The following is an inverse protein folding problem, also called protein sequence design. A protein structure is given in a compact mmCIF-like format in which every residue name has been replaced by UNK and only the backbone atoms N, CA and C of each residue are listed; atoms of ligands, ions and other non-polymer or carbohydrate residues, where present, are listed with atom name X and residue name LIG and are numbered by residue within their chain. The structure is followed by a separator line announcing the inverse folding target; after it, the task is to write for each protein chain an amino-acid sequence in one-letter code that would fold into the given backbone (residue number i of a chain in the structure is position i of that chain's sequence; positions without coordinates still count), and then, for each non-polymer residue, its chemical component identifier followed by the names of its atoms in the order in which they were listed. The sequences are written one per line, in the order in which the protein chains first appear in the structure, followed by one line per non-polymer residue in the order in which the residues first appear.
data_IF_961574722712
#
_entry.id   IF_961574722712
#
_cell.length_a   1.000
_cell.length_b   1.000
_cell.length_c   1.000
_cell.angle_alpha   90.00
_cell.angle_beta   90.00
_cell.angle_gamma   90.00
#
_symmetry.space_group_name_H-M   'P 1'
#
loop_
_entity.id
_entity.type
_entity.pdbx_description
1 polymer ?
#
# COMPACT_ATOMS: atom_id res chain seq x y z
N UNK A 1 34.90 -12.33 10.13
CA UNK A 1 34.14 -11.89 8.96
C UNK A 1 34.24 -13.77 8.43
N UNK A 2 33.10 -13.81 8.17
CA UNK A 2 32.52 -15.54 7.69
C UNK A 2 33.61 -15.50 6.41
N UNK A 3 34.36 -16.43 6.57
CA UNK A 3 35.21 -16.32 4.58
C UNK A 3 34.14 -17.28 3.88
N UNK A 4 32.80 -17.57 4.09
CA UNK A 4 32.53 -18.75 3.20
C UNK A 4 31.13 -17.76 2.33
N UNK A 5 31.35 -15.82 1.88
CA UNK A 5 30.04 -15.43 1.25
C UNK A 5 30.31 -15.54 0.07
N UNK A 6 29.63 -15.57 -0.88
CA UNK A 6 30.18 -15.24 -2.30
C UNK A 6 29.32 -13.98 -2.70
N UNK A 7 30.22 -13.47 -3.64
CA UNK A 7 29.99 -11.61 -3.88
C UNK A 7 29.01 -11.47 -4.00
N UNK A 8 27.99 -12.97 -4.75
CA UNK A 8 26.80 -12.26 -5.04
C UNK A 8 25.72 -11.74 -3.38
N UNK A 9 26.12 -12.79 -2.39
CA UNK A 9 25.47 -12.54 -1.13
C UNK A 9 26.08 -11.04 -0.69
N UNK A 10 27.11 -10.95 -1.07
CA UNK A 10 27.92 -9.34 -0.11
C UNK A 10 26.99 -8.42 -1.02
N UNK A 11 27.11 -8.41 -2.35
CA UNK A 11 26.16 -7.19 -2.73
C UNK A 11 25.01 -7.44 -2.77
N UNK A 12 24.17 -8.28 -2.52
CA UNK A 12 22.70 -8.72 -1.60
C UNK A 12 22.77 -7.93 -0.28
N UNK A 13 23.22 -8.10 0.53
CA UNK A 13 23.93 -7.23 1.83
C UNK A 13 23.65 -5.89 1.39
N UNK A 14 24.92 -5.92 0.79
CA UNK A 14 25.26 -3.88 0.98
C UNK A 14 23.91 -3.36 0.10
N UNK A 15 23.04 -4.09 -1.19
CA UNK A 15 22.35 -3.46 -1.67
C UNK A 15 20.98 -3.14 -0.88
N UNK A 16 20.87 -4.62 0.01
CA UNK A 16 19.46 -3.95 0.77
C UNK A 16 19.99 -3.28 2.53
N UNK A 17 20.99 -2.87 2.81
CA UNK A 17 21.44 -2.72 4.27
C UNK A 17 21.99 -1.04 3.72
N UNK A 18 22.73 -0.59 2.95
CA UNK A 18 23.84 0.36 2.54
C UNK A 18 22.69 1.25 1.07
N UNK A 19 23.28 0.20 0.14
CA UNK A 19 22.50 1.37 -1.20
C UNK A 19 20.90 1.68 -1.15
N UNK A 20 20.62 1.12 -0.69
CA UNK A 20 18.49 1.31 -0.87
C UNK A 20 18.16 2.39 0.43
N UNK A 21 18.69 2.32 2.04
CA UNK A 21 18.20 3.00 2.85
C UNK A 21 19.11 4.15 2.66
N UNK A 22 20.09 4.35 2.46
CA UNK A 22 21.29 5.64 2.45
C UNK A 22 21.63 6.10 0.80
N UNK A 23 21.77 5.38 -0.42
CA UNK A 23 21.83 5.87 -1.53
C UNK A 23 20.78 6.64 -2.28
N UNK A 24 19.85 5.55 -1.80
CA UNK A 24 18.73 5.74 -2.54
C UNK A 24 17.07 6.25 -1.77
N UNK A 25 17.48 6.26 -0.25
CA UNK A 25 16.53 6.96 0.73
C UNK A 25 14.88 6.18 0.50
N UNK A 26 15.10 4.75 0.01
CA UNK A 26 14.09 4.57 0.11
C UNK A 26 12.98 4.09 1.37
N UNK A 27 11.82 4.10 1.41
CA UNK A 27 10.85 3.91 2.53
C UNK A 27 11.32 2.49 2.79
N UNK A 28 11.21 1.71 3.94
CA UNK A 28 11.35 1.00 4.73
C UNK A 28 10.40 0.16 3.66
N UNK A 29 9.37 0.05 3.43
CA UNK A 29 8.29 -0.91 2.70
C UNK A 29 9.05 -1.45 1.23
N UNK A 30 9.52 -0.46 0.80
CA UNK A 30 10.60 -0.51 -0.67
C UNK A 30 11.42 -1.51 -0.37
N UNK A 31 12.19 -1.53 0.52
CA UNK A 31 13.50 -2.15 0.76
C UNK A 31 12.67 -3.74 1.40
N UNK A 32 11.89 -3.60 2.06
CA UNK A 32 11.09 -4.90 2.19
C UNK A 32 10.37 -5.68 1.23
N UNK A 33 10.11 -5.17 0.37
CA UNK A 33 9.29 -5.77 -0.91
C UNK A 33 10.89 -6.38 -1.96
N UNK A 34 11.44 -5.49 -2.31
CA UNK A 34 13.06 -5.76 -2.76
C UNK A 34 14.06 -6.75 -2.34
N UNK A 35 13.53 -6.95 -0.81
CA UNK A 35 14.32 -8.43 0.09
C UNK A 35 13.83 -9.26 -0.17
N UNK A 36 12.17 -9.48 -0.44
CA UNK A 36 11.19 -10.68 -0.68
C UNK A 36 11.31 -10.96 -2.19
N UNK A 37 11.73 -10.26 -3.31
CA UNK A 37 12.18 -10.44 -4.29
C UNK A 37 13.37 -11.55 -4.40
N UNK A 38 14.43 -10.97 -3.86
CA UNK A 38 15.51 -11.63 -3.68
C UNK A 38 15.48 -13.29 -2.97
N UNK A 39 14.90 -12.75 -1.96
CA UNK A 39 14.37 -14.23 -1.08
C UNK A 39 13.90 -15.61 -2.26
N UNK A 40 12.99 -14.51 -2.86
CA UNK A 40 11.97 -15.72 -3.93
C UNK A 40 12.70 -15.68 -5.08
N UNK A 41 13.60 -15.60 -5.41
CA UNK A 41 15.00 -15.19 -6.76
C UNK A 41 15.93 -16.64 -6.10
N UNK A 42 15.79 -16.14 -4.76
CA UNK A 42 16.98 -17.63 -4.14
C UNK A 42 16.53 -18.95 -3.80
N UNK A 43 15.17 -18.67 -3.25
CA UNK A 43 14.23 -19.92 -3.54
C UNK A 43 13.99 -20.65 -5.06
N UNK A 44 14.09 -20.10 -6.02
CA UNK A 44 13.83 -20.65 -6.95
C UNK A 44 15.00 -21.11 -7.45
N UNK A 45 16.14 -20.82 -7.05
CA UNK A 45 17.48 -20.79 -7.55
C UNK A 45 18.09 -22.20 -6.66
N UNK A 46 16.90 -22.34 -5.43
CA UNK A 46 17.39 -24.11 -4.96
C UNK A 46 16.64 -25.01 -5.47
N UNK A 47 14.93 -25.12 -5.92
CA UNK A 47 14.18 -25.21 -5.91
C UNK A 47 14.12 -26.02 -7.44
N UNK A 48 14.47 -25.03 -8.20
CA UNK A 48 14.60 -25.21 -9.77
C UNK A 48 15.92 -25.26 -10.64
N UNK A 49 16.69 -24.93 -9.61
CA UNK A 49 18.14 -25.06 -10.43
C UNK A 49 19.01 -25.70 -9.28
N UNK A 50 18.56 -26.33 -8.37
CA UNK A 50 19.31 -27.33 -7.09
C UNK A 50 20.94 -26.64 -6.73
N UNK A 51 20.40 -25.12 -7.01
CA UNK A 51 21.78 -24.37 -6.82
C UNK A 51 21.67 -23.62 -5.59
N UNK A 52 23.08 -23.61 -4.32
CA UNK A 52 22.72 -23.46 -3.00
C UNK A 52 23.09 -21.94 -3.19
N UNK A 53 22.30 -21.05 -2.61
CA UNK A 53 22.42 -19.79 -2.30
C UNK A 53 24.34 -19.30 -1.92
N UNK A 54 24.64 -20.10 -1.42
CA UNK A 54 26.70 -20.15 -1.22
C UNK A 54 27.56 -20.36 -1.97
N UNK A 55 26.43 -21.31 -3.10
CA UNK A 55 27.64 -21.34 -4.23
C UNK A 55 26.98 -20.78 -5.64
N UNK A 56 26.16 -19.92 -5.32
CA UNK A 56 25.62 -18.95 -6.47
C UNK A 56 26.72 -17.46 -6.50
N UNK A 57 27.21 -16.82 -7.72
CA UNK A 57 27.95 -15.85 -7.70
C UNK A 57 27.19 -14.69 -8.99
N UNK A 58 27.37 -13.67 -8.93
CA UNK A 58 27.19 -12.40 -10.01
C UNK A 58 27.16 -12.77 -11.20
N UNK A 59 28.49 -13.44 -11.49
CA UNK A 59 28.75 -13.87 -12.80
C UNK A 59 27.63 -14.76 -13.71
N UNK A 60 26.56 -15.40 -12.43
CA UNK A 60 25.73 -16.42 -13.22
C UNK A 60 24.10 -15.82 -12.95
N UNK A 61 24.57 -14.42 -12.21
CA UNK A 61 22.95 -13.71 -12.60
C UNK A 61 23.26 -12.69 -14.01
N UNK A 62 22.59 -13.81 -14.72
CA UNK A 62 22.20 -13.49 -15.85
C UNK A 62 20.80 -13.11 -16.39
N UNK A 63 20.29 -12.83 -17.99
CA UNK A 63 19.21 -12.04 -18.30
C UNK A 63 18.54 -13.24 -18.19
N UNK A 64 18.93 -14.30 -18.75
CA UNK A 64 18.39 -15.68 -19.27
C UNK A 64 17.63 -16.46 -17.99
N UNK A 65 18.53 -16.56 -16.56
CA UNK A 65 18.00 -16.65 -15.58
C UNK A 65 16.71 -16.23 -14.96
N UNK A 66 16.69 -14.62 -14.93
CA UNK A 66 16.23 -13.80 -14.31
C UNK A 66 14.73 -14.32 -15.06
N UNK A 67 14.69 -14.34 -16.72
CA UNK A 67 13.26 -14.04 -17.48
C UNK A 67 12.59 -16.04 -16.95
N UNK A 68 13.43 -17.09 -16.64
CA UNK A 68 13.07 -17.83 -15.94
C UNK A 68 12.66 -18.00 -14.79
N UNK A 69 13.07 -17.15 -14.15
CA UNK A 69 12.35 -17.09 -12.37
C UNK A 69 11.22 -16.24 -12.51
N UNK A 70 10.66 -15.28 -13.65
CA UNK A 70 9.55 -15.07 -13.75
C UNK A 70 8.80 -15.55 -14.61
N UNK A 71 9.19 -16.85 -15.29
CA UNK A 71 8.14 -17.40 -15.54
C UNK A 71 7.63 -18.42 -14.84
N UNK A 72 8.71 -19.23 -13.49
CA UNK A 72 8.34 -20.00 -12.82
C UNK A 72 7.27 -19.51 -11.84
N UNK A 73 8.30 -17.65 -11.51
CA UNK A 73 7.00 -17.29 -10.61
C UNK A 73 5.47 -17.01 -11.11
N UNK A 74 5.04 -16.34 -12.37
CA UNK A 74 4.15 -16.81 -12.83
C UNK A 74 3.34 -18.04 -12.94
N UNK A 75 4.18 -19.16 -13.40
CA UNK A 75 3.86 -20.48 -13.37
C UNK A 75 2.87 -21.06 -11.86
N UNK A 76 3.61 -20.65 -10.73
CA UNK A 76 2.92 -20.60 -9.39
C UNK A 76 1.68 -19.64 -9.18
N UNK A 77 1.06 -19.23 -10.34
CA UNK A 77 -0.09 -18.71 -9.79
C UNK A 77 0.27 -16.72 -9.69
N UNK A 78 1.51 -16.18 -10.06
CA UNK A 78 1.45 -14.93 -10.27
C UNK A 78 1.13 -13.87 -11.12
N UNK A 79 0.68 -13.20 -10.78
CA UNK A 79 -0.55 -12.04 -12.32
C UNK A 79 1.02 -11.42 -12.68
N UNK A 80 1.31 -10.64 -14.18
CA UNK A 80 1.44 -10.19 -14.77
C UNK A 80 2.21 -8.82 -13.91
N UNK A 81 1.61 -8.08 -12.91
CA UNK A 81 1.67 -6.63 -12.58
C UNK A 81 3.06 -7.70 -11.26
N UNK A 82 2.23 -8.46 -10.45
CA UNK A 82 3.40 -9.16 -9.15
C UNK A 82 4.62 -9.43 -9.72
N UNK A 83 4.50 -10.18 -11.09
CA UNK A 83 6.00 -10.55 -11.96
C UNK A 83 6.89 -9.25 -12.55
N UNK A 84 6.41 -8.01 -13.01
CA UNK A 84 6.84 -6.81 -13.24
C UNK A 84 7.59 -6.09 -12.07
N UNK A 85 6.60 -6.24 -10.90
CA UNK A 85 7.07 -5.72 -9.89
C UNK A 85 8.30 -6.37 -9.29
N UNK A 86 8.68 -7.95 -9.42
CA UNK A 86 9.81 -8.53 -9.29
C UNK A 86 11.07 -8.20 -10.03
N UNK A 87 10.48 -8.08 -10.97
CA UNK A 87 11.58 -7.55 -12.68
C UNK A 87 12.25 -6.15 -12.43
N UNK A 88 11.07 -5.52 -11.72
CA UNK A 88 11.79 -4.16 -11.40
C UNK A 88 12.91 -3.96 -10.13
N UNK A 89 12.33 -4.81 -8.70
CA UNK A 89 13.77 -5.25 -8.08
C UNK A 89 14.48 -5.88 -8.77
N UNK A 90 14.80 -6.98 -9.56
CA UNK A 90 15.83 -7.66 -9.57
C UNK A 90 16.87 -6.33 -11.11
N UNK A 91 16.06 -5.52 -11.79
CA UNK A 91 16.71 -4.70 -12.38
C UNK A 91 17.34 -3.93 -11.51
N UNK A 92 16.45 -2.97 -10.73
CA UNK A 92 17.72 -2.27 -9.58
C UNK A 92 18.87 -2.93 -8.57
N UNK A 93 18.61 -3.96 -8.65
CA UNK A 93 19.49 -4.51 -8.27
C UNK A 93 20.68 -4.62 -9.42
N UNK A 94 20.40 -5.02 -9.99
CA UNK A 94 21.54 -5.52 -11.51
C UNK A 94 21.96 -3.83 -11.61
N UNK A 95 21.39 -2.55 -11.62
CA UNK A 95 21.89 -1.83 -12.14
C UNK A 95 23.40 -1.02 -10.54
N UNK A 96 22.75 -1.57 -9.30
CA UNK A 96 23.50 -1.70 -8.58
C UNK A 96 24.57 -2.48 -8.08
N UNK A 97 24.74 -3.76 -8.85
CA UNK A 97 25.81 -4.66 -9.13
C UNK A 97 26.62 -4.15 -10.03
N UNK A 98 26.23 -3.10 -11.37
CA UNK A 98 27.08 -2.96 -12.25
C UNK A 98 28.05 -1.59 -11.56
N UNK A 99 27.86 -1.12 -10.56
CA UNK A 99 28.75 0.33 -9.62
C UNK A 99 29.43 -0.51 -8.64
N UNK A 100 29.64 -2.01 -8.77
CA UNK A 100 30.68 -2.07 -7.77
C UNK A 100 31.58 -3.80 -8.30
N UNK A 101 30.86 -4.02 -9.29
CA UNK A 101 31.76 -4.95 -10.29
C UNK A 101 31.65 -4.45 -11.89
N UNK A 102 32.76 -3.73 -12.56
CA UNK A 102 32.47 -3.29 -13.74
C UNK A 102 33.06 -4.07 -14.76
N UNK A 103 33.88 -5.61 -14.59
CA UNK A 103 33.89 -6.56 -14.96
C UNK A 103 32.72 -7.48 -15.52
N UNK A 104 31.74 -6.95 -15.29
CA UNK A 104 30.29 -7.71 -15.44
C UNK A 104 29.20 -6.57 -15.97
N UNK A 105 29.31 -5.62 -16.28
CA UNK A 105 28.37 -4.43 -17.01
C UNK A 105 27.63 -5.07 -17.92
N UNK A 106 28.49 -5.97 -18.63
CA UNK A 106 27.56 -6.21 -20.08
C UNK A 106 26.23 -7.45 -19.59
N UNK A 107 26.60 -8.58 -19.16
CA UNK A 107 25.41 -9.25 -18.71
C UNK A 107 24.23 -8.67 -17.59
N UNK A 108 25.29 -7.83 -16.71
CA UNK A 108 23.72 -6.98 -16.15
C UNK A 108 22.96 -6.08 -16.90
N UNK A 109 23.46 -5.81 -17.86
CA UNK A 109 22.93 -4.52 -18.66
C UNK A 109 21.24 -5.53 -18.95
N UNK A 110 21.31 -6.63 -20.06
CA UNK A 110 21.32 -7.12 -20.64
C UNK A 110 20.05 -7.67 -19.56
N UNK A 111 20.60 -7.81 -18.22
CA UNK A 111 19.00 -7.83 -17.50
C UNK A 111 18.03 -6.67 -16.67
N UNK A 112 18.94 -5.34 -16.60
CA UNK A 112 18.59 -3.81 -16.49
C UNK A 112 17.38 -3.72 -18.24
N UNK A 113 18.10 -4.45 -19.41
CA UNK A 113 16.86 -4.44 -20.31
C UNK A 113 15.55 -5.46 -20.61
N UNK A 114 15.26 -5.63 -19.83
CA UNK A 114 14.38 -6.87 -19.97
C UNK A 114 13.05 -5.79 -19.70
N UNK A 115 12.53 -5.95 -21.01
CA UNK A 115 10.98 -5.37 -20.81
C UNK A 115 10.00 -6.02 -20.27
N UNK A 116 9.38 -5.38 -19.70
CA UNK A 116 7.94 -5.24 -18.37
C UNK A 116 6.75 -5.79 -19.64
N UNK A 117 6.13 -6.83 -19.08
CA UNK A 117 4.99 -7.46 -20.14
C UNK A 117 4.00 -6.38 -19.89
N UNK A 118 2.55 -6.42 -20.54
CA UNK A 118 2.22 -5.47 -20.96
C UNK A 118 0.72 -6.32 -19.57
N UNK A 119 0.39 -5.35 -18.55
CA UNK A 119 -0.98 -5.79 -18.10
C UNK A 119 -1.84 -5.05 -18.94
N UNK A 120 -3.30 -6.66 -18.47
CA UNK A 120 -4.30 -5.68 -19.12
C UNK A 120 -4.55 -4.92 -18.16
N UNK A 121 -5.51 -3.92 -18.25
CA UNK A 121 -6.06 -2.59 -17.17
C UNK A 121 -6.83 -3.59 -16.23
N UNK A 122 -7.02 -3.29 -15.02
CA UNK A 122 -7.69 -3.91 -14.21
C UNK A 122 -9.19 -3.14 -14.21
N UNK A 123 -10.57 -3.18 -14.66
CA UNK A 123 -11.49 -2.89 -14.18
C UNK A 123 -11.42 -2.20 -12.68
N UNK A 124 -11.57 -1.39 -12.57
CA UNK A 124 -11.70 -0.44 -11.20
C UNK A 124 -12.84 -0.84 -10.59
N UNK A 125 -13.13 -1.67 -9.65
CA UNK A 125 -14.14 -1.73 -8.69
C UNK A 125 -14.47 -0.97 -7.85
N UNK A 126 -15.68 -0.49 -7.77
CA UNK A 126 -15.73 0.59 -7.24
C UNK A 126 -17.33 0.10 -6.54
N UNK A 127 -17.75 0.82 -5.28
CA UNK A 127 -19.14 0.29 -4.51
C UNK A 127 -20.23 1.17 -5.19
N UNK A 128 -21.16 1.18 -5.22
CA UNK A 128 -22.86 2.24 -5.65
C UNK A 128 -22.56 3.16 -4.40
N UNK A 129 -23.43 4.14 -4.64
CA UNK A 129 -23.48 5.12 -3.00
C UNK A 129 -24.49 4.05 -2.07
N UNK A 130 -25.53 3.54 -2.71
CA UNK A 130 -26.39 2.32 -1.81
C UNK A 130 -25.65 1.47 -0.93
N UNK A 131 -24.59 0.54 -1.95
CA UNK A 131 -23.71 -0.13 -1.22
C UNK A 131 -22.86 0.51 -0.21
N UNK A 132 -22.14 1.83 -0.09
CA UNK A 132 -21.30 2.33 0.10
C UNK A 132 -22.15 2.70 2.09
N UNK A 133 -23.13 3.43 1.51
CA UNK A 133 -24.14 3.54 2.58
C UNK A 133 -24.39 2.52 3.57
N UNK A 134 -25.05 1.52 2.62
CA UNK A 134 -24.94 0.44 3.65
C UNK A 134 -24.01 -0.04 4.19
N UNK A 135 -22.65 -0.39 3.97
CA UNK A 135 -21.60 -0.70 4.61
C UNK A 135 -20.75 0.21 5.70
N UNK A 136 -21.14 1.81 5.26
CA UNK A 136 -21.08 2.68 6.20
C UNK A 136 -21.91 2.58 7.63
N UNK A 137 -23.41 2.37 7.44
CA UNK A 137 -24.29 2.38 8.81
C UNK A 137 -24.49 1.37 9.29
N UNK A 138 -23.79 -0.21 8.84
CA UNK A 138 -23.65 -1.40 9.80
C UNK A 138 -23.26 -1.15 10.71
N UNK A 139 -22.46 -0.99 11.07
CA UNK A 139 -21.97 -0.69 12.62
C UNK A 139 -22.81 -0.31 13.61
N UNK A 140 -23.14 -1.18 14.85
CA UNK A 140 -23.92 -0.52 15.78
C UNK A 140 -23.29 0.61 16.46
N UNK A 141 -23.49 2.11 16.24
CA UNK A 141 -23.51 2.59 17.10
C UNK A 141 -23.65 3.09 18.48
N UNK A 142 -24.28 2.24 19.35
CA UNK A 142 -24.65 2.16 20.58
C UNK A 142 -23.83 1.46 21.30
N UNK A 143 -22.59 0.41 20.76
CA UNK A 143 -21.38 0.01 21.20
C UNK A 143 -19.97 1.28 21.19
N UNK A 144 -19.24 1.43 22.07
CA UNK A 144 -17.90 2.04 21.52
C UNK A 144 -17.25 1.42 20.28
N UNK A 145 -17.23 -0.33 20.42
CA UNK A 145 -16.55 -0.99 18.89
C UNK A 145 -17.01 -0.47 17.60
N UNK A 146 -18.53 -0.57 17.81
CA UNK A 146 -19.21 -0.02 16.50
C UNK A 146 -18.98 1.33 15.86
N UNK A 147 -19.20 2.44 17.01
CA UNK A 147 -18.87 3.75 17.04
C UNK A 147 -17.67 3.72 16.02
N UNK A 148 -16.60 3.19 16.67
CA UNK A 148 -15.46 3.58 16.50
C UNK A 148 -15.10 3.28 14.87
N UNK A 149 -15.71 1.89 14.64
CA UNK A 149 -15.89 1.25 13.17
C UNK A 149 -16.41 2.32 12.08
N UNK A 150 -17.60 2.86 13.04
CA UNK A 150 -18.00 3.68 11.66
C UNK A 150 -17.58 4.96 11.82
N UNK A 151 -16.87 5.68 12.38
CA UNK A 151 -16.09 6.54 12.26
C UNK A 151 -14.85 6.28 11.35
N UNK A 152 -14.42 5.24 11.53
CA UNK A 152 -13.29 4.68 10.33
C UNK A 152 -13.93 4.60 9.40
N UNK A 153 -15.03 3.68 8.65
CA UNK A 153 -15.41 3.41 7.67
C UNK A 153 -16.02 4.99 7.28
N UNK A 154 -16.60 5.91 7.86
CA UNK A 154 -17.32 7.51 7.14
C UNK A 154 -15.78 7.99 6.71
N UNK A 155 -14.81 8.22 7.42
CA UNK A 155 -13.57 8.97 6.97
C UNK A 155 -12.77 8.23 5.91
N UNK A 156 -12.71 7.11 5.77
CA UNK A 156 -12.26 6.04 4.62
C UNK A 156 -12.48 6.88 3.45
N UNK A 157 -14.23 6.86 3.28
CA UNK A 157 -15.45 6.91 2.45
C UNK A 157 -14.91 8.74 1.95
N UNK A 158 -15.15 9.75 2.69
CA UNK A 158 -15.64 10.79 2.77
C UNK A 158 -13.90 11.43 2.39
N UNK A 159 -12.87 11.59 3.26
CA UNK A 159 -11.88 11.72 2.90
C UNK A 159 -10.76 11.80 2.02
N UNK A 160 -11.54 10.80 1.32
CA UNK A 160 -10.81 9.17 0.07
C UNK A 160 -9.48 9.12 0.86
N UNK A 161 -8.83 8.74 2.51
CA UNK A 161 -7.42 8.94 2.60
C UNK A 161 -7.06 7.68 1.99
N UNK A 162 -6.05 7.34 1.95
CA UNK A 162 -5.37 5.89 1.80
C UNK A 162 -5.36 5.53 3.54
N UNK A 163 -4.98 3.93 3.44
CA UNK A 163 -5.49 3.08 4.38
C UNK A 163 -4.79 3.30 5.71
N UNK A 164 -3.23 4.01 5.18
CA UNK A 164 -2.51 4.15 5.99
C UNK A 164 -2.25 5.86 6.85
N UNK A 165 -2.66 6.68 6.15
CA UNK A 165 -2.86 8.13 6.50
C UNK A 165 -4.01 8.08 7.23
N UNK A 166 -5.18 7.08 6.89
CA UNK A 166 -6.10 6.89 8.08
C UNK A 166 -5.12 6.09 9.81
N UNK A 167 -4.56 5.45 9.53
CA UNK A 167 -4.01 5.03 10.62
C UNK A 167 -3.09 5.78 11.36
N UNK A 168 -2.42 7.08 10.66
CA UNK A 168 -1.63 7.91 11.30
C UNK A 168 -2.30 9.42 11.67
N UNK A 169 -3.74 9.32 11.26
CA UNK A 169 -4.19 10.67 11.65
C UNK A 169 -4.54 11.01 13.71
N UNK A 170 -3.83 11.45 13.80
CA UNK A 170 -3.84 12.48 14.85
C UNK A 170 -5.40 13.38 15.63
N UNK A 171 -5.08 13.62 16.56
CA UNK A 171 -6.49 14.42 16.70
C UNK A 171 -6.35 15.65 16.59
N UNK A 172 -4.87 16.16 16.37
CA UNK A 172 -4.41 17.76 16.30
C UNK A 172 -4.82 17.80 14.63
N UNK A 173 -4.66 16.58 13.85
CA UNK A 173 -4.98 16.43 12.83
C UNK A 173 -6.20 16.95 11.66
N UNK A 174 -7.29 16.74 13.05
CA UNK A 174 -9.08 16.94 12.75
C UNK A 174 -9.32 18.79 13.21
N UNK A 175 -9.84 19.28 12.09
CA UNK A 175 -10.60 20.89 12.79
C UNK A 175 -11.74 20.67 12.62
N UNK A 176 -12.38 20.98 13.20
CA UNK A 176 -13.61 20.74 13.49
C UNK A 176 -14.55 22.11 13.40
N UNK A 177 -13.72 23.34 13.01
CA UNK A 177 -14.14 24.32 12.47
C UNK A 177 -15.69 24.89 11.42
N UNK A 178 -15.64 26.34 11.69
CA UNK A 178 -16.70 26.32 10.31
C UNK A 178 -16.47 25.54 9.11
N UNK A 179 -15.53 25.06 8.53
CA UNK A 179 -15.50 24.19 7.86
C UNK A 179 -14.12 23.39 8.23
N UNK A 180 -14.99 21.90 8.54
CA UNK A 180 -14.32 20.83 8.67
C UNK A 180 -13.69 20.35 7.79
N UNK A 181 -12.27 20.00 8.58
CA UNK A 181 -11.41 19.33 7.89
C UNK A 181 -10.30 18.08 8.53
N UNK A 182 -9.65 17.64 7.73
CA UNK A 182 -8.58 16.73 7.92
C UNK A 182 -7.55 16.96 7.37
N UNK A 183 -6.10 17.56 7.97
CA UNK A 183 -4.74 17.10 7.54
C UNK A 183 -4.51 15.46 7.24
N UNK A 184 -3.99 15.33 6.36
CA UNK A 184 -3.81 13.71 5.99
C UNK A 184 -2.00 14.22 5.59
N UNK A 185 -1.38 13.08 6.00
CA UNK A 185 0.06 12.10 5.95
C UNK A 185 0.76 11.60 4.50
N UNK A 186 0.58 11.98 3.52
CA UNK A 186 1.36 11.43 2.49
C UNK A 186 2.47 10.87 2.41
N UNK A 187 2.80 9.95 1.24
CA UNK A 187 4.08 9.14 0.67
C UNK A 187 4.73 10.49 0.46
N UNK A 188 6.66 10.83 0.93
CA UNK A 188 7.55 11.58 0.52
C UNK A 188 7.23 12.75 1.56
N UNK A 189 6.29 12.40 2.65
CA UNK A 189 6.44 14.05 3.82
C UNK A 189 5.24 15.02 3.54
N UNK A 190 4.75 14.86 1.84
CA UNK A 190 3.77 16.09 1.83
C UNK A 190 2.16 15.54 2.60
N UNK A 191 1.63 16.90 2.99
CA UNK A 191 0.59 16.91 3.86
C UNK A 191 -0.42 17.62 2.85
N UNK A 192 -1.61 17.12 2.75
CA UNK A 192 -2.81 17.59 2.59
C UNK A 192 -4.02 17.53 3.16
N UNK A 193 -4.52 19.11 3.64
CA UNK A 193 -5.87 19.10 4.40
C UNK A 193 -7.18 19.21 3.07
N UNK A 194 -8.03 18.47 3.76
CA UNK A 194 -9.42 17.76 2.98
C UNK A 194 -10.33 18.23 3.67
N UNK A 195 -11.32 18.76 3.04
CA UNK A 195 -12.91 19.19 3.74
C UNK A 195 -14.01 17.81 4.05
N UNK A 196 -13.88 17.64 5.57
CA UNK A 196 -15.23 16.44 5.35
C UNK A 196 -16.55 16.99 5.80
N UNK A 197 -17.45 16.08 5.61
CA UNK A 197 -18.60 17.04 5.17
C UNK A 197 -19.42 17.23 6.87
N UNK A 198 -20.27 17.78 7.28
CA UNK A 198 -20.72 18.24 7.96
C UNK A 198 -21.33 17.01 9.27
N UNK A 199 -21.84 15.93 8.38
CA UNK A 199 -21.97 14.67 9.34
C UNK A 199 -21.23 13.71 9.52
N UNK A 200 -20.05 13.74 8.75
CA UNK A 200 -18.42 13.49 9.18
C UNK A 200 -18.06 14.32 10.33
N UNK A 201 -17.79 15.50 10.41
CA UNK A 201 -17.32 16.14 11.31
C UNK A 201 -17.79 15.87 12.73
N UNK A 202 -19.42 16.40 12.50
CA UNK A 202 -20.27 15.29 13.98
C UNK A 202 -20.23 14.23 14.21
N UNK A 203 -20.02 13.04 13.06
CA UNK A 203 -20.19 11.91 13.89
C UNK A 203 -18.11 11.76 14.55
N UNK A 204 -17.15 12.34 14.14
CA UNK A 204 -16.09 12.28 14.79
C UNK A 204 -15.92 13.40 16.16
N UNK A 205 -16.94 14.97 16.26
CA UNK A 205 -17.21 15.54 17.24
C UNK A 205 -17.74 14.27 18.62
N UNK A 206 -18.62 13.91 18.19
CA UNK A 206 -19.54 12.89 18.91
C UNK A 206 -18.49 11.64 19.71
N UNK A 207 -17.91 11.20 18.90
CA UNK A 207 -16.59 10.03 19.18
C UNK A 207 -15.52 10.60 19.76
N UNK A 208 -14.67 11.63 19.54
CA UNK A 208 -14.19 12.06 20.63
C UNK A 208 -15.01 12.44 22.10
N UNK A 209 -15.51 13.20 22.15
CA UNK A 209 -16.75 13.39 23.42
C UNK A 209 -17.13 12.59 24.40
N UNK A 210 -17.39 11.13 23.61
CA UNK A 210 -18.10 10.13 24.43
C UNK A 210 -16.72 8.99 24.86
N UNK A 211 -15.84 8.69 23.41
CA UNK A 211 -14.79 7.96 23.65
C UNK A 211 -13.13 8.62 24.01
N UNK A 212 -12.85 9.90 23.87
CA UNK A 212 -11.58 10.22 23.70
C UNK A 212 -11.79 11.46 24.38
N UNK A 213 -12.32 11.55 25.68
CA UNK A 213 -12.20 12.90 25.96
C UNK A 213 -10.94 13.42 26.86
N UNK A 214 -10.34 12.35 27.10
CA UNK A 214 -8.84 12.69 27.59
C UNK A 214 -7.98 12.71 27.01
N UNK A 215 -7.84 12.26 25.78
CA UNK A 215 -7.07 12.14 24.24
C UNK A 215 -6.30 13.81 24.38
N UNK A 216 -4.71 13.75 23.90
CA UNK A 216 -4.39 14.74 23.62
C UNK A 216 -4.01 15.18 22.11
N UNK A 217 -4.25 16.43 21.73
CA UNK A 217 -3.91 16.35 20.38
C UNK A 217 -2.98 15.37 19.73
N UNK A 218 -1.71 14.84 19.86
CA UNK A 218 -1.04 14.26 19.95
C UNK A 218 -1.38 13.06 19.53
N UNK A 219 -2.31 12.29 20.46
CA UNK A 219 -3.05 10.92 20.20
C UNK A 219 -3.85 10.51 18.66
N UNK A 220 -3.26 9.10 18.86
CA UNK A 220 -4.20 9.10 17.80
C UNK A 220 -5.68 8.79 17.91
N UNK A 221 -6.34 9.39 16.36
CA UNK A 221 -7.95 9.17 16.41
C UNK A 221 -8.77 8.21 16.60
N UNK A 222 -8.04 7.10 15.98
CA UNK A 222 -8.39 6.15 16.34
C UNK A 222 -7.43 4.84 16.76
N UNK A 223 -7.66 3.87 17.55
CA UNK A 223 -7.18 3.02 17.97
C UNK A 223 -7.88 1.53 18.39
N UNK A 224 -6.80 0.49 18.17
CA UNK A 224 -7.12 -0.87 18.25
C UNK A 224 -8.13 -1.02 19.79
N UNK A 225 -8.56 -1.66 19.92
CA UNK A 225 -9.14 -2.62 21.24
C UNK A 225 -8.38 -2.41 22.40
N UNK A 226 -7.30 -2.43 22.46
CA UNK A 226 -5.85 -1.99 23.24
C UNK A 226 -5.23 -0.87 23.24
N UNK A 227 -5.65 0.23 23.02
CA UNK A 227 -5.45 1.29 22.76
C UNK A 227 -4.33 1.64 21.73
N UNK A 228 -3.74 1.14 21.39
CA UNK A 228 -2.42 1.04 20.48
C UNK A 228 -2.85 0.92 18.83
N UNK A 229 -1.75 2.00 18.40
CA UNK A 229 -1.97 2.41 16.61
C UNK A 229 -2.64 0.53 16.24
N UNK A 230 -3.99 0.94 15.02
CA UNK A 230 -4.36 -0.08 14.24
C UNK A 230 -3.61 0.03 13.11
N UNK A 231 -3.46 -1.10 12.23
CA UNK A 231 -2.94 -0.90 11.33
C UNK A 231 -3.47 -1.52 10.67
N UNK A 232 -3.35 -1.80 8.94
CA UNK A 232 -3.89 -1.71 7.77
C UNK A 232 -4.81 -3.50 7.80
N UNK A 233 -4.13 -4.15 8.70
CA UNK A 233 -4.97 -5.26 8.51
C UNK A 233 -6.38 -5.65 9.62
N UNK A 234 -6.14 -4.60 10.55
CA UNK A 234 -7.30 -4.52 11.55
C UNK A 234 -8.14 -3.55 10.84
N UNK A 235 -8.03 -2.64 10.12
CA UNK A 235 -8.72 -2.15 8.75
C UNK A 235 -9.44 -2.88 8.05
N UNK A 236 -8.73 -3.52 7.30
CA UNK A 236 -9.19 -4.80 6.41
C UNK A 236 -10.08 -5.96 7.55
N UNK A 237 -9.66 -6.28 8.14
CA UNK A 237 -10.66 -7.05 9.17
C UNK A 237 -11.95 -6.33 9.33
N UNK A 238 -12.17 -5.00 9.97
CA UNK A 238 -13.23 -4.56 10.23
C UNK A 238 -13.71 -4.10 8.82
N UNK A 239 -13.48 -3.95 7.46
CA UNK A 239 -14.26 -3.63 6.57
C UNK A 239 -14.73 -5.44 6.25
N UNK A 240 -14.18 -6.26 6.69
CA UNK A 240 -14.42 -7.95 5.79
C UNK A 240 -15.95 -8.17 6.91
N UNK A 241 -15.27 -7.55 8.26
CA UNK A 241 -16.41 -8.24 8.79
C UNK A 241 -17.80 -7.61 8.80
N UNK A 242 -18.07 -6.27 8.07
CA UNK A 242 -19.15 -5.70 7.83
C UNK A 242 -20.13 -6.50 6.40
N UNK A 243 -18.94 -6.62 5.32
CA UNK A 243 -19.31 -6.91 4.41
C UNK A 243 -19.62 -8.55 4.32
N UNK A 244 -19.22 -8.90 5.38
CA UNK A 244 -19.50 -10.85 5.28
C UNK A 244 -20.65 -10.67 6.60
N UNK A 245 -21.57 -9.71 7.32
CA UNK A 245 -22.37 -9.70 7.51
C UNK A 245 -23.95 -8.63 7.08
N UNK A 246 -23.51 -7.99 5.90
CA UNK A 246 -24.14 -7.57 4.56
C UNK A 246 -24.36 -8.70 3.75
N UNK A 247 -23.90 -9.62 3.64
CA UNK A 247 -24.03 -10.42 2.73
C UNK A 247 -24.92 -11.77 3.42
N UNK A 248 -25.03 -11.67 4.36
CA UNK A 248 -25.81 -13.06 4.94
C UNK A 248 -26.94 -12.43 4.95
N UNK A 249 -27.72 -11.14 4.08
CA UNK A 249 -28.74 -10.84 4.17
C UNK A 249 -29.04 -10.33 2.60
N UNK A 250 -27.83 -9.62 1.88
CA UNK A 250 -27.81 -9.46 0.20
C UNK A 250 -26.46 -10.34 -0.34
N UNK A 251 -26.75 -11.45 -0.90
CA UNK A 251 -25.75 -12.06 -1.35
C UNK A 251 -25.19 -11.57 -2.89
N UNK A 252 -25.81 -10.77 -3.04
CA UNK A 252 -25.46 -10.17 -4.45
C UNK A 252 -24.86 -8.55 -4.20
N UNK A 253 -24.61 -8.41 -3.09
CA UNK A 253 -23.12 -7.54 -2.34
C UNK A 253 -21.75 -8.04 -2.40
N UNK A 254 -21.22 -7.46 -3.35
CA UNK A 254 -19.72 -7.22 -3.16
C UNK A 254 -18.86 -8.52 -2.16
N UNK A 255 -18.41 -9.21 -2.21
CA UNK A 255 -17.33 -10.29 -1.43
C UNK A 255 -16.12 -9.47 -1.45
N UNK A 256 -15.39 -8.85 -2.45
CA UNK A 256 -14.05 -8.38 -1.96
C UNK A 256 -13.85 -7.44 -2.18
N UNK A 257 -14.15 -6.69 -0.90
CA UNK A 257 -14.45 -4.78 -0.42
C UNK A 257 -12.85 -4.41 -0.12
N UNK A 258 -12.55 -3.41 -0.38
CA UNK A 258 -11.02 -3.40 0.38
C UNK A 258 -10.47 -1.87 0.13
N UNK A 259 -9.99 -1.55 1.50
CA UNK A 259 -9.80 0.16 1.88
C UNK A 259 -9.39 0.94 0.19
N UNK A 260 -9.11 0.88 -0.59
CA UNK A 260 -8.72 1.05 -2.06
C UNK A 260 -9.97 1.35 -2.92
N UNK A 261 -11.43 0.34 -2.54
CA UNK A 261 -12.41 0.82 -3.22
C UNK A 261 -13.38 2.26 -2.57
N UNK A 262 -12.80 2.27 -1.23
CA UNK A 262 -13.36 3.57 -0.07
C UNK A 262 -13.11 4.93 -1.45
N UNK A 263 -11.76 5.34 -1.49
CA UNK A 263 -11.35 6.07 -2.31
C UNK A 263 -11.64 5.87 -3.60
N UNK A 264 -11.43 4.53 -4.63
CA UNK A 264 -12.10 4.35 -5.78
C UNK A 264 -13.95 4.81 -5.57
N UNK A 265 -14.59 4.55 -5.05
CA UNK A 265 -16.06 4.92 -4.75
C UNK A 265 -16.56 6.20 -4.92
N UNK A 266 -15.91 7.15 -3.91
CA UNK A 266 -15.81 8.25 -3.83
C UNK A 266 -15.22 8.96 -5.11
N UNK A 267 -14.20 8.81 -5.65
CA UNK A 267 -13.64 9.40 -6.69
C UNK A 267 -15.12 9.10 -7.93
N UNK A 268 -15.60 7.94 -8.08
CA UNK A 268 -16.75 8.35 -9.45
C UNK A 268 -17.84 8.82 -8.61
N UNK A 269 -18.48 8.37 -7.39
CA UNK A 269 -19.51 9.54 -7.29
C UNK A 269 -19.52 10.84 -7.36
N UNK A 270 -18.18 11.42 -6.85
CA UNK A 270 -17.66 12.65 -7.31
C UNK A 270 -18.17 12.99 -8.66
N UNK A 271 -17.70 11.91 -9.89
CA UNK A 271 -17.27 11.90 -11.08
C UNK A 271 -19.03 12.37 -11.52
N UNK A 272 -19.95 11.18 -10.95
CA UNK A 272 -21.03 11.00 -11.00
C UNK A 272 -22.01 12.59 -11.04
N UNK A 273 -21.46 13.08 -10.21
CA UNK A 273 -22.17 14.36 -9.31
C UNK A 273 -21.61 15.50 -10.43
N UNK A 274 -20.78 15.29 -11.65
CA UNK A 274 -20.51 16.21 -12.12
C UNK A 274 -18.97 17.23 -11.60
N UNK A 275 -18.77 16.30 -10.59
CA UNK A 275 -17.28 17.17 -9.98
C UNK A 275 -16.15 16.73 -11.22
N UNK A 276 -15.63 18.27 -11.87
CA UNK A 276 -14.37 18.05 -12.61
C UNK A 276 -13.42 17.24 -12.07
N UNK A 277 -13.08 16.14 -12.91
CA UNK A 277 -12.13 15.17 -12.80
C UNK A 277 -10.30 15.77 -11.92
N UNK A 278 -10.25 17.13 -12.28
CA UNK A 278 -8.96 18.09 -12.25
C UNK A 278 -8.90 18.05 -10.50
N UNK A 279 -10.34 18.48 -10.13
CA UNK A 279 -11.00 18.98 -8.45
C UNK A 279 -10.69 16.91 -7.61
N UNK A 280 -11.48 16.44 -8.34
CA UNK A 280 -11.10 14.98 -8.07
C UNK A 280 -9.34 14.20 -8.08
N UNK A 281 -8.88 14.70 -8.68
CA UNK A 281 -7.53 14.34 -8.73
C UNK A 281 -6.63 15.28 -7.88
N UNK A 282 -7.01 16.52 -8.05
CA UNK A 282 -6.37 16.92 -6.89
C UNK A 282 -6.67 16.43 -5.43
N UNK A 283 -7.35 16.40 -5.22
CA UNK A 283 -8.40 16.07 -3.57
C UNK A 283 -7.71 14.38 -3.69
N UNK A 284 -7.76 13.50 -4.56
CA UNK A 284 -7.39 12.30 -4.16
C UNK A 284 -6.16 12.09 -4.30
N UNK A 285 -5.27 12.21 -5.81
CA UNK A 285 -4.24 12.44 -5.54
C UNK A 285 -3.52 13.48 -5.98
N UNK A 286 -2.55 13.14 -4.89
CA UNK A 286 -1.13 14.22 -5.41
C UNK A 286 -0.58 13.95 -6.50
N UNK A 287 -0.89 14.53 -7.82
CA UNK A 287 -0.15 14.87 -8.80
C UNK A 287 0.97 15.03 -8.50
N UNK A 288 2.46 14.42 -9.05
CA UNK A 288 3.08 15.00 -9.33
C UNK A 288 2.63 16.31 -10.39
N UNK A 289 3.24 17.72 -9.48
CA UNK A 289 3.53 18.81 -10.39
C UNK A 289 3.81 18.36 -11.93
N UNK A 290 3.47 19.41 -12.75
CA UNK A 290 3.61 18.96 -14.18
C UNK A 290 5.20 19.79 -14.17
N UNK A 291 5.61 20.14 -13.20
CA UNK A 291 7.13 20.68 -13.14
C UNK A 291 8.13 19.37 -12.62
N UNK A 292 7.74 18.58 -12.07
CA UNK A 292 8.90 17.26 -11.60
C UNK A 292 9.37 16.67 -12.29
#
# INVERSE_FOLDING_TARGET
MNTNSTDFACLVTGFLTDYLPHHRCYSRNTILSYRDTLKLFLRFLKEEKETSPNSFYIRDFKRELVIEFLEWYRNNGAGITAANQRLAALKAFSDYAQLEHIEYIAPLQNVSGIRAKKAAPKEVSFLTVEQMSSLINSPDVNSHTGFRHRVILTLLYDSGCRVQELCDITIADISLGSVATVRLHGKGNKYRTVVIADATAKLVENYLSRYRSYAVGTDLLVTNRYHQKIDRDGISYIIKKYVDAIRKKDAAFPEHVHCHMFRHSKAMHMLEAGINIVYISCLLYTSPSPRD
#
